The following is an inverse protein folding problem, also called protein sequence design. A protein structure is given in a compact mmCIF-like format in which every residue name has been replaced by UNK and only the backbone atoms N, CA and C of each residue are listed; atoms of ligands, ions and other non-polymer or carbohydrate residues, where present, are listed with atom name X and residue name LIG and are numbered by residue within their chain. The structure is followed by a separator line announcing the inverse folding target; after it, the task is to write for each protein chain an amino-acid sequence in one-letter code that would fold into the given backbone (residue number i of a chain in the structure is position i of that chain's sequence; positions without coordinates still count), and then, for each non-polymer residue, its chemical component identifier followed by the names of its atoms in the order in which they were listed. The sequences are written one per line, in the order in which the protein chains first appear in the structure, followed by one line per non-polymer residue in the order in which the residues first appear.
data_IF_614938716806
#
_entry.id   IF_614938716806
#
_cell.length_a   1.000
_cell.length_b   1.000
_cell.length_c   1.000
_cell.angle_alpha   90.00
_cell.angle_beta   90.00
_cell.angle_gamma   90.00
#
_symmetry.space_group_name_H-M   'P 1'
#
loop_
_entity.id
_entity.type
_entity.pdbx_description
1 polymer ?
#
# COMPACT_ATOMS: atom_id res chain seq x y z
N UNK A 1 -1.75 67.32 24.52
CA UNK A 1 -1.25 66.34 25.34
C UNK A 1 -1.95 65.23 25.22
N UNK A 2 -1.91 64.78 23.71
CA UNK A 2 -2.33 63.71 22.28
C UNK A 2 -1.72 62.52 22.06
N UNK A 3 -0.33 62.60 22.24
CA UNK A 3 0.87 61.70 21.78
C UNK A 3 0.61 60.45 22.53
N UNK A 4 0.34 60.61 23.52
CA UNK A 4 0.89 58.80 24.38
C UNK A 4 -0.44 58.20 24.11
N UNK A 5 -1.59 58.91 24.63
CA UNK A 5 -3.32 57.96 23.72
C UNK A 5 -3.08 56.97 22.43
N UNK A 6 -2.43 58.01 21.44
CA UNK A 6 -1.97 57.49 20.19
C UNK A 6 -1.08 55.81 20.41
N UNK A 7 0.15 56.56 20.80
CA UNK A 7 0.84 55.57 20.89
C UNK A 7 0.33 53.92 22.20
N UNK A 8 -0.43 54.52 22.93
CA UNK A 8 -1.12 53.13 23.53
C UNK A 8 -1.87 52.69 22.77
N UNK A 9 -2.78 53.02 21.87
CA UNK A 9 -3.69 52.25 20.70
C UNK A 9 -3.01 51.67 20.03
N UNK A 10 -1.75 52.22 19.02
CA UNK A 10 -1.00 51.57 18.32
C UNK A 10 -0.62 50.05 19.21
N UNK A 11 -0.26 50.45 20.49
CA UNK A 11 0.65 49.27 20.89
C UNK A 11 -0.31 48.61 21.30
N UNK A 12 -1.32 48.13 21.77
CA UNK A 12 -2.51 48.10 21.72
C UNK A 12 -2.93 46.97 20.94
N UNK A 13 -3.09 47.36 19.52
CA UNK A 13 -3.52 46.79 18.35
C UNK A 13 -2.65 45.74 17.84
N UNK A 14 -1.62 46.25 18.06
CA UNK A 14 -0.21 44.85 17.84
C UNK A 14 -0.27 44.13 18.90
N UNK A 15 -0.40 43.71 20.12
CA UNK A 15 -0.90 42.97 20.88
C UNK A 15 -1.86 42.00 20.48
N UNK A 16 -2.91 42.69 19.81
CA UNK A 16 -4.10 41.85 19.51
C UNK A 16 -3.67 41.40 18.50
N UNK A 17 -3.37 41.78 17.10
CA UNK A 17 -2.73 41.29 16.05
C UNK A 17 -1.45 40.08 16.75
N UNK A 18 -0.64 40.17 17.50
CA UNK A 18 -0.06 39.03 17.36
C UNK A 18 -0.70 38.14 18.46
N UNK A 19 -1.63 38.15 19.41
CA UNK A 19 -2.29 37.23 19.83
C UNK A 19 -3.41 36.62 19.13
N UNK A 20 -4.16 37.06 18.31
CA UNK A 20 -5.13 36.49 16.82
C UNK A 20 -3.88 35.97 16.20
N UNK A 21 -2.72 36.12 15.86
CA UNK A 21 -1.93 35.66 14.62
C UNK A 21 -1.57 34.41 15.63
N UNK A 22 -0.94 33.96 16.95
CA UNK A 22 -0.98 32.99 17.47
C UNK A 22 -2.07 32.40 17.67
N UNK A 23 -3.21 32.58 18.35
CA UNK A 23 -4.49 31.69 18.07
C UNK A 23 -4.74 30.88 16.98
N UNK A 24 -4.26 31.44 15.73
CA UNK A 24 -4.28 30.67 14.32
C UNK A 24 -3.30 30.01 13.63
N UNK A 25 -2.27 30.57 14.46
CA UNK A 25 -0.84 29.14 14.81
C UNK A 25 -1.19 27.86 15.49
N UNK A 26 -1.66 28.13 16.59
CA UNK A 26 -1.62 26.94 17.13
C UNK A 26 -3.10 25.99 16.37
N UNK A 27 -4.17 26.69 16.28
CA UNK A 27 -5.20 26.23 15.71
C UNK A 27 -5.01 25.27 14.54
N UNK A 28 -4.10 26.07 13.35
CA UNK A 28 -3.59 25.48 12.39
C UNK A 28 -2.55 24.34 12.43
N UNK A 29 -1.45 24.32 13.66
CA UNK A 29 -1.19 23.32 13.93
C UNK A 29 -2.24 22.19 14.58
N UNK A 30 -3.09 21.82 16.04
CA UNK A 30 -4.07 21.24 16.01
C UNK A 30 -4.39 20.60 14.69
N UNK A 31 -4.89 21.53 13.57
CA UNK A 31 -5.83 21.36 12.71
C UNK A 31 -5.18 19.91 12.18
N UNK A 32 -3.45 20.19 11.97
CA UNK A 32 -2.42 19.19 11.39
C UNK A 32 -2.41 18.03 11.65
N UNK A 33 -2.29 18.68 13.37
CA UNK A 33 -2.36 17.36 13.99
C UNK A 33 -3.61 16.06 13.90
N UNK A 34 -4.49 16.30 13.60
CA UNK A 34 -6.14 15.81 13.69
C UNK A 34 -5.78 14.50 12.42
N UNK A 35 -5.56 14.45 11.18
CA UNK A 35 -5.52 13.71 9.83
C UNK A 35 -4.78 12.56 10.42
N UNK A 36 -3.20 13.23 11.05
CA UNK A 36 -2.20 12.21 11.72
C UNK A 36 -2.78 10.76 12.21
N UNK A 37 -3.41 11.73 13.40
CA UNK A 37 -3.79 10.79 14.49
C UNK A 37 -5.14 9.67 14.14
N UNK A 38 -6.50 10.04 13.48
CA UNK A 38 -7.17 9.49 12.31
C UNK A 38 -6.61 8.94 11.71
N UNK A 39 -5.42 9.14 11.09
CA UNK A 39 -5.31 7.99 9.71
C UNK A 39 -4.94 6.52 10.74
N UNK A 40 -5.12 6.66 12.00
CA UNK A 40 -4.49 5.15 12.83
C UNK A 40 -5.59 4.21 12.37
N UNK A 41 -6.83 4.21 11.52
CA UNK A 41 -7.06 2.93 11.23
C UNK A 41 -6.22 2.06 10.16
N UNK A 42 -5.22 2.46 10.07
CA UNK A 42 -3.85 2.43 9.01
C UNK A 42 -4.11 0.94 9.14
N UNK A 43 -3.81 0.19 8.14
CA UNK A 43 -2.54 -1.03 7.91
C UNK A 43 -2.32 -1.84 8.85
N UNK A 44 -3.30 -3.28 9.45
CA UNK A 44 -3.18 -4.23 10.24
C UNK A 44 -1.80 -4.99 10.25
N UNK A 45 -1.66 -5.59 10.50
CA UNK A 45 -0.96 -6.81 10.85
C UNK A 45 -1.75 -8.16 11.20
N UNK A 46 -1.78 -9.55 10.36
CA UNK A 46 -3.16 -10.35 10.68
C UNK A 46 -2.08 -11.36 10.80
N UNK A 47 -2.14 -12.31 11.94
CA UNK A 47 -1.62 -13.82 12.10
C UNK A 47 -2.28 -14.41 10.66
N UNK A 48 -3.10 -14.37 10.28
CA UNK A 48 -4.04 -15.83 8.90
C UNK A 48 -4.97 -15.30 8.45
N UNK A 49 -4.94 -15.59 7.17
CA UNK A 49 -6.13 -15.49 6.62
C UNK A 49 -7.47 -15.40 6.98
N UNK A 50 -7.53 -16.17 8.05
CA UNK A 50 -8.52 -16.61 8.57
C UNK A 50 -9.51 -15.80 9.47
N UNK A 51 -8.03 -15.08 9.94
CA UNK A 51 -8.46 -13.38 10.59
C UNK A 51 -8.46 -12.46 9.65
N UNK A 52 -8.14 -12.08 8.69
CA UNK A 52 -8.54 -11.29 7.52
C UNK A 52 -10.03 -11.26 7.73
N UNK A 53 -10.48 -12.53 7.11
CA UNK A 53 -11.56 -12.98 6.38
C UNK A 53 -12.79 -12.77 7.51
N UNK A 54 -12.48 -13.16 8.68
CA UNK A 54 -13.03 -12.80 9.80
C UNK A 54 -13.22 -10.89 10.18
N UNK A 55 -11.78 -10.20 9.88
CA UNK A 55 -12.14 -8.78 9.80
C UNK A 55 -13.20 -8.48 8.52
N UNK A 56 -12.73 -9.02 7.50
CA UNK A 56 -13.47 -8.22 6.43
C UNK A 56 -14.13 -9.35 5.76
N UNK A 57 -15.40 -9.38 6.42
CA UNK A 57 -16.35 -10.47 5.86
C UNK A 57 -16.67 -9.97 4.25
N UNK A 58 -16.72 -8.74 3.55
CA UNK A 58 -16.79 -8.18 2.25
C UNK A 58 -15.90 -8.73 1.49
N UNK A 59 -14.54 -8.86 1.50
CA UNK A 59 -13.69 -8.80 0.92
C UNK A 59 -13.59 -10.35 0.52
N UNK A 60 -13.74 -10.63 -0.96
CA UNK A 60 -13.35 -12.07 -1.83
C UNK A 60 -11.83 -11.66 -1.50
N UNK A 61 -10.66 -12.91 -0.57
CA UNK A 61 -9.40 -13.00 -1.04
C UNK A 61 -9.19 -13.77 -2.16
N UNK A 62 -8.21 -13.79 -2.90
CA UNK A 62 -7.75 -14.45 -4.18
C UNK A 62 -6.25 -14.98 -3.40
N UNK A 63 -6.35 -16.38 -3.25
CA UNK A 63 -5.02 -16.94 -2.96
C UNK A 63 -4.46 -17.83 -4.09
N UNK A 64 -2.94 -17.83 -4.20
CA UNK A 64 -2.91 -19.23 -5.43
C UNK A 64 -3.10 -20.73 -5.09
N UNK A 65 -3.47 -21.15 -5.84
CA UNK A 65 -3.77 -22.41 -5.35
C UNK A 65 -2.22 -23.64 -5.83
N UNK A 66 -1.21 -22.69 -6.22
CA UNK A 66 -0.41 -23.18 -6.74
C UNK A 66 1.09 -22.60 -6.16
N UNK A 67 1.54 -22.71 -5.29
CA UNK A 67 2.72 -22.44 -4.52
C UNK A 67 4.38 -23.46 -5.02
N UNK A 68 5.38 -22.72 -5.99
CA UNK A 68 6.25 -23.55 -6.22
C UNK A 68 7.49 -24.12 -5.53
N UNK A 69 8.52 -25.07 -4.96
CA UNK A 69 9.05 -25.47 -3.85
C UNK A 69 9.89 -24.21 -3.27
N UNK A 70 10.55 -23.36 -3.95
CA UNK A 70 11.26 -22.59 -3.82
C UNK A 70 10.52 -21.70 -2.71
N UNK A 71 8.98 -21.54 -2.58
CA UNK A 71 8.22 -20.13 -2.00
C UNK A 71 7.88 -20.99 -0.46
N UNK A 72 7.76 -20.30 0.69
CA UNK A 72 7.61 -20.79 2.24
C UNK A 72 5.75 -20.34 2.00
N UNK A 73 4.71 -20.96 2.59
CA UNK A 73 3.82 -21.22 3.10
C UNK A 73 3.44 -21.89 4.15
N UNK A 74 2.79 -20.90 5.41
CA UNK A 74 2.09 -19.66 5.26
C UNK A 74 2.56 -18.14 4.59
N UNK A 75 1.83 -17.65 4.15
CA UNK A 75 2.47 -16.10 3.96
C UNK A 75 3.74 -15.59 5.32
N UNK A 76 4.61 -15.23 5.69
CA UNK A 76 5.20 -14.37 6.75
C UNK A 76 4.60 -13.30 7.05
N UNK A 77 4.08 -12.21 6.25
CA UNK A 77 3.22 -11.27 6.84
C UNK A 77 1.95 -11.45 5.96
N UNK A 78 0.95 -10.75 6.79
CA UNK A 78 -0.36 -10.18 5.68
C UNK A 78 -0.69 -9.33 7.06
N UNK A 79 -0.56 -8.20 5.74
CA UNK A 79 -1.22 -7.24 6.05
C UNK A 79 -3.22 -6.84 5.48
N UNK A 80 -3.74 -6.01 6.05
CA UNK A 80 -4.88 -5.73 5.70
C UNK A 80 -5.71 -4.23 6.36
N UNK A 81 -5.90 -3.72 5.44
CA UNK A 81 -6.54 -2.49 5.81
C UNK A 81 -7.89 -2.51 5.23
N UNK A 82 -9.45 -1.84 5.97
CA UNK A 82 -10.34 -1.47 4.94
C UNK A 82 -10.62 -0.21 4.95
N UNK A 83 -9.96 0.80 5.65
CA UNK A 83 -9.83 2.14 5.13
C UNK A 83 -8.74 3.01 4.66
N UNK A 84 -8.57 3.89 3.81
CA UNK A 84 -9.91 4.52 3.16
C UNK A 84 -10.61 3.13 1.89
N UNK A 85 -9.84 1.97 1.55
CA UNK A 85 -10.35 1.60 0.83
C UNK A 85 -9.54 0.01 1.14
N UNK A 86 -10.48 -1.46 0.73
CA UNK A 86 -10.31 -2.62 1.46
C UNK A 86 -9.10 -2.73 0.65
N UNK A 87 -8.10 -3.41 0.88
CA UNK A 87 -6.40 -3.50 0.83
C UNK A 87 -6.27 -4.77 1.18
N UNK A 88 -5.32 -6.32 0.65
CA UNK A 88 -4.43 -6.50 1.47
C UNK A 88 -3.08 -6.79 0.60
N UNK A 89 -2.91 -7.17 1.44
CA UNK A 89 -0.72 -7.70 1.02
C UNK A 89 -0.21 -9.08 1.76
N UNK A 90 0.04 -10.16 0.94
CA UNK A 90 0.45 -10.99 1.34
C UNK A 90 2.25 -10.99 1.06
N UNK A 91 2.56 -11.00 1.85
CA UNK A 91 4.38 -11.16 1.60
C UNK A 91 4.69 -13.14 2.05
N UNK A 92 5.62 -13.68 0.60
CA UNK A 92 5.67 -14.81 1.00
C UNK A 92 7.47 -14.75 0.74
N UNK A 93 8.07 -15.65 1.89
CA UNK A 93 9.84 -15.71 2.03
C UNK A 93 10.19 -17.10 0.63
N UNK A 94 11.31 -17.09 0.29
CA UNK A 94 12.16 -17.86 0.11
C UNK A 94 11.83 -19.22 1.00
N UNK A 95 11.81 -20.51 0.81
CA UNK A 95 12.03 -21.51 1.58
C UNK A 95 13.32 -22.09 2.34
N UNK A 96 14.25 -21.87 1.75
CA UNK A 96 15.61 -21.63 2.25
C UNK A 96 16.32 -20.19 2.89
N UNK A 97 15.58 -18.96 2.52
CA UNK A 97 16.25 -17.62 2.82
C UNK A 97 15.11 -16.89 3.65
N UNK A 98 15.12 -16.01 4.29
CA UNK A 98 14.23 -15.39 5.07
C UNK A 98 14.11 -13.81 4.14
N UNK A 99 14.12 -14.13 2.47
CA UNK A 99 14.29 -13.04 1.67
C UNK A 99 13.10 -13.60 1.15
N UNK A 100 12.24 -11.88 0.83
CA UNK A 100 11.11 -12.18 -0.04
C UNK A 100 11.04 -12.56 -1.15
N UNK A 101 10.23 -13.49 -1.31
CA UNK A 101 10.24 -13.97 -2.64
C UNK A 101 9.32 -13.62 -3.50
N UNK A 102 7.85 -13.34 -2.85
CA UNK A 102 6.45 -13.38 -3.55
C UNK A 102 5.93 -12.51 -2.38
N UNK A 103 4.72 -11.22 -3.33
CA UNK A 103 4.24 -10.51 -2.58
C UNK A 103 2.95 -10.32 -3.59
N UNK A 104 1.95 -10.77 -3.31
CA UNK A 104 0.76 -11.05 -3.85
C UNK A 104 -0.22 -9.49 -2.90
N UNK A 105 -0.93 -8.42 -3.93
CA UNK A 105 -1.47 -7.38 -3.38
C UNK A 105 -2.96 -7.60 -4.36
N UNK A 106 -3.77 -7.14 -3.26
CA UNK A 106 -5.36 -6.99 -3.66
C UNK A 106 -6.06 -5.97 -3.03
N UNK A 107 -6.73 -5.10 -4.12
CA UNK A 107 -7.11 -3.73 -3.84
C UNK A 107 -8.70 -3.91 -4.35
N UNK A 108 -9.62 -3.05 -3.99
CA UNK A 108 -11.01 -3.15 -4.42
C UNK A 108 -10.93 -2.10 -5.04
N UNK A 109 -9.89 -0.67 -5.03
CA UNK A 109 -10.09 0.62 -5.53
C UNK A 109 -9.31 0.77 -6.94
N UNK A 110 -8.46 -0.25 -7.30
CA UNK A 110 -7.21 -0.34 -8.11
C UNK A 110 -6.50 0.80 -7.59
N UNK A 111 -6.34 1.40 -6.45
CA UNK A 111 -5.19 2.14 -5.39
C UNK A 111 -4.25 1.71 -4.52
N UNK A 112 -3.08 1.62 -4.70
CA UNK A 112 -2.71 1.01 -3.73
C UNK A 112 -2.25 2.04 -2.61
N UNK A 113 -1.91 1.79 -1.20
CA UNK A 113 -2.03 2.63 -0.24
C UNK A 113 -0.29 2.61 -0.56
N UNK A 114 0.15 4.24 -1.01
CA UNK A 114 1.63 4.66 -0.90
C UNK A 114 2.65 3.77 -1.91
N UNK A 115 3.79 3.54 -1.08
CA UNK A 115 4.89 2.58 -2.18
C UNK A 115 4.84 1.34 -1.55
N UNK A 116 4.43 0.37 -2.97
CA UNK A 116 4.33 -1.05 -2.93
C UNK A 116 5.77 -1.44 -2.38
N UNK A 117 5.74 -2.42 -1.25
CA UNK A 117 7.05 -3.01 -1.79
C UNK A 117 6.84 -4.04 -2.38
N UNK A 118 8.32 -4.86 -3.29
CA UNK A 118 8.46 -4.89 -4.67
C UNK A 118 8.65 -4.04 -5.85
N UNK A 119 9.48 -3.17 -5.64
CA UNK A 119 9.82 -2.25 -6.64
C UNK A 119 10.68 -2.41 -7.62
N UNK A 120 10.54 -2.42 -8.70
CA UNK A 120 11.52 -2.63 -10.05
C UNK A 120 12.61 -1.37 -9.49
N UNK A 121 13.96 -1.53 -9.70
CA UNK A 121 14.83 -0.75 -9.79
C UNK A 121 14.92 -0.11 -11.39
N UNK A 122 14.65 -0.94 -12.47
CA UNK A 122 14.31 -0.43 -13.64
C UNK A 122 13.78 -1.98 -14.19
N UNK A 123 12.93 -1.26 -15.32
CA UNK A 123 11.55 -2.24 -16.12
C UNK A 123 12.51 -2.40 -16.90
N UNK A 124 11.90 -3.88 -17.53
CA UNK A 124 13.36 -4.08 -18.92
C UNK A 124 12.34 -4.54 -20.14
N UNK A 125 11.11 -5.10 -19.43
CA UNK A 125 9.50 -4.97 -20.89
C UNK A 125 8.84 -5.16 -20.02
N UNK A 126 7.35 -4.55 -20.84
CA UNK A 126 6.44 -4.61 -19.92
C UNK A 126 5.73 -5.02 -21.68
N UNK A 127 5.04 -5.79 -21.35
CA UNK A 127 3.94 -6.23 -22.54
C UNK A 127 2.14 -6.92 -22.01
N UNK A 128 1.54 -6.68 -22.73
CA UNK A 128 -0.19 -6.84 -22.27
C UNK A 128 0.17 -9.00 -22.36
N UNK A 129 -0.26 -9.15 -21.67
CA UNK A 129 -0.55 -10.43 -21.31
C UNK A 129 -2.09 -10.84 -21.14
N UNK A 130 -2.30 -12.19 -22.02
CA UNK A 130 -3.60 -13.06 -21.39
C UNK A 130 -3.56 -13.47 -20.62
N UNK A 131 -3.95 -13.37 -19.67
CA UNK A 131 -4.27 -14.39 -18.04
C UNK A 131 -5.39 -15.25 -18.20
N UNK A 132 -5.53 -16.41 -18.85
CA UNK A 132 -7.01 -17.30 -18.71
C UNK A 132 -8.27 -16.04 -18.78
N UNK A 133 -7.75 -15.60 -20.57
CA UNK A 133 -8.97 -14.81 -20.81
C UNK A 133 -8.64 -13.40 -20.37
N UNK A 134 -7.98 -13.03 -19.01
CA UNK A 134 -8.60 -11.13 -18.42
C UNK A 134 -6.94 -10.96 -19.01
N UNK A 135 -7.32 -9.36 -19.51
CA UNK A 135 -6.26 -8.79 -19.96
C UNK A 135 -5.74 -8.05 -18.69
N UNK A 136 -4.03 -8.37 -18.63
CA UNK A 136 -2.88 -8.76 -17.60
C UNK A 136 -2.01 -7.82 -18.28
N UNK A 137 -1.62 -6.84 -17.62
CA UNK A 137 0.13 -5.89 -17.63
C UNK A 137 1.35 -7.36 -17.24
N UNK A 138 2.31 -7.63 -18.28
CA UNK A 138 3.30 -8.33 -17.34
C UNK A 138 4.51 -7.38 -17.59
N UNK A 139 5.26 -7.65 -16.31
CA UNK A 139 6.80 -6.36 -16.64
C UNK A 139 7.95 -7.69 -15.88
N UNK A 140 8.72 -7.40 -16.84
CA UNK A 140 10.21 -7.76 -16.25
C UNK A 140 11.42 -6.53 -16.35
N UNK A 141 11.82 -6.70 -15.23
CA UNK A 141 13.27 -6.51 -14.91
C UNK A 141 14.10 -6.78 -13.78
N UNK A 142 14.86 -5.40 -13.43
CA UNK A 142 15.77 -5.73 -12.32
C UNK A 142 15.36 -4.97 -11.05
N UNK A 143 15.71 -6.04 -9.75
CA UNK A 143 15.10 -5.12 -8.69
C UNK A 143 16.34 -4.30 -8.12
N UNK A 144 15.73 -4.04 -6.29
CA UNK A 144 16.53 -3.17 -5.83
C UNK A 144 18.11 -3.72 -5.78
N UNK A 145 17.89 -5.02 -5.60
CA UNK A 145 19.11 -6.30 -4.62
C UNK A 145 19.84 -6.52 -6.47
N UNK A 146 19.85 -6.21 -7.65
CA UNK A 146 20.33 -6.07 -8.76
C UNK A 146 19.51 -7.45 -9.43
N UNK A 147 18.78 -8.62 -8.69
CA UNK A 147 18.04 -9.62 -9.39
C UNK A 147 16.88 -9.57 -10.41
N UNK A 148 16.89 -10.29 -11.17
CA UNK A 148 15.67 -10.48 -11.93
C UNK A 148 14.18 -10.58 -11.33
N UNK A 149 13.69 -9.61 -11.78
CA UNK A 149 11.88 -9.73 -11.13
C UNK A 149 10.77 -9.31 -11.90
N UNK A 150 9.52 -9.85 -11.94
CA UNK A 150 9.18 -10.20 -12.48
C UNK A 150 6.80 -9.43 -11.58
N UNK A 151 6.33 -8.69 -12.39
CA UNK A 151 5.34 -8.32 -11.49
C UNK A 151 4.29 -8.91 -12.77
N UNK A 152 2.67 -9.65 -12.33
CA UNK A 152 1.64 -9.26 -13.50
C UNK A 152 0.41 -8.40 -12.56
N UNK A 153 0.11 -7.83 -13.74
CA UNK A 153 -1.06 -7.12 -12.44
C UNK A 153 -2.26 -7.17 -13.81
N UNK A 154 -3.28 -7.91 -13.15
CA UNK A 154 -5.00 -8.19 -13.78
C UNK A 154 -6.32 -7.39 -12.86
N UNK A 155 -7.16 -7.46 -13.80
CA UNK A 155 -8.44 -7.08 -12.50
C UNK A 155 -9.59 -8.39 -12.86
N UNK A 156 -9.80 -8.32 -11.82
CA UNK A 156 -10.83 -9.47 -11.24
C UNK A 156 -11.68 -8.81 -10.50
N UNK A 157 -13.16 -8.85 -11.45
CA UNK A 157 -14.06 -8.12 -11.40
C UNK A 157 -13.87 -6.71 -10.58
N UNK A 158 -13.98 -6.46 -9.27
CA UNK A 158 -13.84 -4.61 -8.78
C UNK A 158 -12.39 -4.92 -8.36
N UNK A 159 -11.86 -6.22 -8.04
CA UNK A 159 -10.61 -6.38 -7.77
C UNK A 159 -9.13 -5.60 -8.86
N UNK A 160 -8.31 -5.21 -8.24
CA UNK A 160 -7.19 -5.19 -8.85
C UNK A 160 -6.64 -6.35 -8.08
N UNK A 161 -5.42 -6.73 -9.05
CA UNK A 161 -4.53 -7.95 -8.22
C UNK A 161 -3.07 -7.71 -8.79
N UNK A 162 -1.94 -7.31 -8.23
CA UNK A 162 -1.14 -7.87 -8.43
C UNK A 162 0.53 -8.48 -7.46
N UNK A 163 0.51 -10.03 -8.59
CA UNK A 163 1.53 -10.30 -7.98
C UNK A 163 3.19 -10.42 -8.71
N UNK A 164 4.16 -9.95 -8.03
CA UNK A 164 5.05 -9.47 -7.70
C UNK A 164 6.43 -10.61 -6.93
N UNK A 165 6.81 -11.07 -7.87
CA UNK A 165 7.91 -12.34 -7.40
C UNK A 165 9.59 -11.87 -8.02
N UNK A 166 10.27 -12.18 -7.28
CA UNK A 166 12.17 -11.73 -7.61
C UNK A 166 12.29 -13.12 -8.06
N UNK A 167 12.32 -13.36 -9.42
CA UNK A 167 12.22 -14.37 -10.20
C UNK A 167 12.05 -14.26 -11.72
N UNK A 168 12.13 -14.70 -12.76
CA UNK A 168 11.73 -14.85 -13.93
C UNK A 168 10.61 -14.97 -14.09
N UNK A 169 9.26 -14.56 -15.34
CA UNK A 169 8.12 -15.17 -15.35
C UNK A 169 7.06 -16.09 -15.09
N UNK A 170 8.02 -17.48 -15.78
CA UNK A 170 7.24 -18.27 -15.41
C UNK A 170 6.77 -18.77 -14.60
N UNK A 171 7.11 -18.59 -13.04
CA UNK A 171 6.28 -19.19 -12.24
C UNK A 171 5.25 -18.26 -11.75
N UNK A 172 5.95 -17.09 -11.64
CA UNK A 172 5.04 -15.78 -11.48
C UNK A 172 3.59 -16.23 -12.19
N UNK A 173 3.61 -16.73 -13.54
CA UNK A 173 2.60 -16.75 -14.45
C UNK A 173 1.65 -17.74 -13.62
N UNK A 174 2.43 -18.79 -13.83
CA UNK A 174 2.14 -20.34 -13.08
C UNK A 174 0.87 -20.07 -11.30
N UNK A 175 1.47 -19.15 -10.49
CA UNK A 175 0.86 -18.84 -9.08
C UNK A 175 -0.30 -17.71 -9.85
N UNK A 176 0.11 -16.83 -10.68
CA UNK A 176 -1.39 -15.86 -11.18
C UNK A 176 -2.83 -16.81 -11.61
N UNK A 177 -2.06 -17.79 -12.43
CA UNK A 177 -3.21 -18.45 -13.28
C UNK A 177 -4.13 -19.21 -11.85
N UNK A 178 -3.15 -19.89 -11.34
CA UNK A 178 -3.71 -20.52 -10.13
C UNK A 178 -4.69 -19.98 -9.37
N UNK A 179 -4.48 -18.72 -9.31
CA UNK A 179 -5.63 -17.95 -8.10
C UNK A 179 -6.91 -17.50 -9.01
N UNK A 180 -7.44 -17.71 -10.54
CA UNK A 180 -8.35 -18.00 -10.78
C UNK A 180 -8.94 -19.09 -11.12
N UNK A 181 -10.05 -19.02 -10.97
CA UNK A 181 -11.26 -20.09 -11.28
C UNK A 181 -12.37 -19.88 -11.71
#
# INVERSE_FOLDING_TARGET
MDNRKKFKKHAFSFLLFLMITGVVLVLIQFANWLPLTLQKETLRRYSSLEEVKASLPALRIYVPTYFPQTISWPPEHLFAQNRPFPWILMKFNHRDSSEEALIITQSLSGRLPGQMPGEFKEVTEKVPYELRGRQAILEVGVCRNGEQCSRIDWREGEYQLTVFMTAAPFDLIKIAESMLH
#
